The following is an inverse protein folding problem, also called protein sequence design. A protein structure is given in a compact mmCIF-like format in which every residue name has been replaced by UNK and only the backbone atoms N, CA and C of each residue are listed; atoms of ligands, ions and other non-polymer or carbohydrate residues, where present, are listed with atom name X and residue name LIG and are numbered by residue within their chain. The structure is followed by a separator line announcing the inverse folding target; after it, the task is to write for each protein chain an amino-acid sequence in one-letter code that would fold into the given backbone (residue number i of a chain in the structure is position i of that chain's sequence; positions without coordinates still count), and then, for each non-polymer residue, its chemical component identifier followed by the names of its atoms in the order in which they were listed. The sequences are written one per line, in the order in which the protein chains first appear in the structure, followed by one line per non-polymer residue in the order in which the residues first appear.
data_IF_402513170450
#
_entry.id   IF_402513170450
#
_cell.length_a   1.000
_cell.length_b   1.000
_cell.length_c   1.000
_cell.angle_alpha   90.00
_cell.angle_beta   90.00
_cell.angle_gamma   90.00
#
_symmetry.space_group_name_H-M   'P 1'
#
loop_
_entity.id
_entity.type
_entity.pdbx_description
1 polymer ?
#
# COMPACT_ATOMS: atom_id res chain seq x y z
N UNK A 1 -29.45 -10.07 -1.22
CA UNK A 1 -28.70 -11.74 -0.90
C UNK A 1 -27.52 -11.31 -1.06
N UNK A 2 -26.38 -12.23 0.19
CA UNK A 2 -25.06 -11.77 -0.08
C UNK A 2 -24.23 -12.67 -1.14
N UNK A 3 -23.29 -11.85 -1.87
CA UNK A 3 -22.90 -12.16 -2.85
C UNK A 3 -21.75 -13.11 -2.95
N UNK A 4 -20.97 -12.94 -1.52
CA UNK A 4 -20.27 -14.46 -1.58
C UNK A 4 -21.20 -16.23 -1.31
N UNK A 5 -22.62 -16.28 -0.92
CA UNK A 5 -22.78 -16.89 -1.23
C UNK A 5 -23.80 -18.00 -2.79
N UNK A 6 -23.97 -16.58 -3.71
CA UNK A 6 -24.05 -17.23 -5.21
C UNK A 6 -22.45 -17.42 -5.92
N UNK A 7 -21.66 -16.96 -5.24
CA UNK A 7 -20.30 -17.02 -6.00
C UNK A 7 -19.86 -18.75 -5.39
N UNK A 8 -20.01 -18.76 -4.17
CA UNK A 8 -19.94 -20.11 -3.63
C UNK A 8 -20.85 -21.58 -4.14
N UNK A 9 -22.29 -21.13 -4.36
CA UNK A 9 -23.27 -22.12 -5.20
C UNK A 9 -22.41 -22.72 -6.32
N UNK A 10 -22.05 -21.57 -7.10
CA UNK A 10 -22.03 -21.90 -8.89
C UNK A 10 -20.64 -22.26 -8.80
N UNK A 11 -19.13 -21.44 -7.88
CA UNK A 11 -17.97 -21.70 -7.99
C UNK A 11 -17.22 -22.94 -6.64
N UNK A 12 -17.42 -23.09 -5.80
CA UNK A 12 -17.37 -23.62 -4.71
C UNK A 12 -15.93 -22.88 -3.74
N UNK A 13 -15.00 -23.06 -3.71
CA UNK A 13 -14.10 -22.83 -2.74
C UNK A 13 -13.30 -21.83 -3.91
N UNK A 14 -13.49 -21.98 -4.87
CA UNK A 14 -12.48 -20.52 -6.01
C UNK A 14 -13.90 -19.45 -6.01
N UNK A 15 -14.97 -19.81 -5.92
CA UNK A 15 -15.74 -18.28 -6.29
C UNK A 15 -15.27 -17.70 -4.68
N UNK A 16 -14.97 -18.40 -3.37
CA UNK A 16 -14.43 -17.70 -2.70
C UNK A 16 -13.43 -16.88 -2.16
N UNK A 17 -11.89 -16.93 -3.34
CA UNK A 17 -10.99 -15.98 -3.76
C UNK A 17 -11.24 -14.82 -3.88
N UNK A 18 -10.42 -14.07 -3.41
CA UNK A 18 -10.13 -12.39 -3.43
C UNK A 18 -10.13 -11.77 -4.65
N UNK A 19 -11.47 -11.74 -5.08
CA UNK A 19 -11.01 -10.82 -7.10
C UNK A 19 -10.45 -9.57 -6.77
N UNK A 20 -10.09 -9.28 -7.87
CA UNK A 20 -9.54 -7.55 -7.99
C UNK A 20 -10.47 -6.58 -7.68
N UNK A 21 -10.01 -6.26 -7.13
CA UNK A 21 -11.40 -4.76 -6.39
C UNK A 21 -11.46 -4.18 -7.84
N UNK A 22 -12.86 -3.93 -8.07
CA UNK A 22 -13.11 -3.15 -9.00
C UNK A 22 -12.63 -1.87 -8.89
N UNK A 23 -12.29 -1.18 -8.22
CA UNK A 23 -11.84 0.21 -7.80
C UNK A 23 -11.24 0.70 -8.65
N UNK A 24 -10.83 1.99 -8.85
CA UNK A 24 -9.76 2.33 -9.50
C UNK A 24 -8.11 2.19 -9.31
N UNK A 25 -7.51 2.21 -9.90
CA UNK A 25 -6.49 1.68 -10.56
C UNK A 25 -5.23 2.41 -9.43
N UNK A 26 -4.84 2.28 -8.55
CA UNK A 26 -3.64 2.43 -7.52
C UNK A 26 -2.61 4.06 -8.58
N UNK A 27 -2.90 5.15 -7.94
CA UNK A 27 -2.53 6.48 -8.05
C UNK A 27 -1.29 6.79 -8.17
N UNK A 28 -0.26 5.73 -7.85
CA UNK A 28 0.81 6.07 -7.43
C UNK A 28 1.77 4.87 -8.59
N UNK A 29 2.96 5.36 -9.09
CA UNK A 29 3.51 5.23 -9.70
C UNK A 29 4.76 3.75 -9.24
N UNK A 30 4.51 2.44 -9.75
CA UNK A 30 5.70 1.53 -9.35
C UNK A 30 6.25 1.93 -8.78
N UNK A 31 7.34 3.26 -9.64
CA UNK A 31 8.90 3.61 -9.35
C UNK A 31 8.79 4.00 -8.20
N UNK A 32 7.65 4.78 -7.56
CA UNK A 32 7.26 5.47 -6.47
C UNK A 32 6.63 4.25 -5.12
N UNK A 33 6.56 3.47 -5.76
CA UNK A 33 5.76 2.02 -4.38
C UNK A 33 6.81 1.29 -4.10
N UNK A 34 7.89 1.12 -5.11
CA UNK A 34 9.28 0.53 -4.81
C UNK A 34 10.26 1.10 -3.92
N UNK A 35 10.35 2.28 -4.11
CA UNK A 35 10.69 3.01 -2.84
C UNK A 35 10.38 2.92 -1.92
N UNK A 36 8.85 3.21 -1.60
CA UNK A 36 8.13 3.03 -0.40
C UNK A 36 8.68 2.04 0.33
N UNK A 37 8.42 0.80 -0.63
CA UNK A 37 8.98 -0.63 -0.32
C UNK A 37 10.14 -0.70 0.33
N UNK A 38 11.15 -0.09 -0.41
CA UNK A 38 12.37 -0.11 0.01
C UNK A 38 12.70 0.50 1.16
N UNK A 39 12.37 1.42 1.33
CA UNK A 39 12.86 2.27 2.72
C UNK A 39 11.74 1.55 3.86
N UNK A 40 10.77 0.89 3.68
CA UNK A 40 9.94 0.35 4.71
C UNK A 40 10.70 -0.94 5.40
N UNK A 41 11.46 -1.38 4.03
CA UNK A 41 12.40 -2.56 4.62
C UNK A 41 13.54 -2.35 5.35
N UNK A 42 14.29 -1.34 5.32
CA UNK A 42 15.15 -0.61 6.03
C UNK A 42 14.68 -0.15 7.19
N UNK A 43 15.46 -0.54 8.51
CA UNK A 43 15.49 0.89 9.59
C UNK A 43 15.36 2.05 9.22
N UNK A 44 14.43 2.90 9.69
CA UNK A 44 15.07 4.18 9.82
C UNK A 44 16.18 4.85 10.13
N UNK A 45 16.95 5.83 9.40
CA UNK A 45 17.94 6.82 9.45
C UNK A 45 18.32 6.88 10.99
N UNK A 46 19.09 6.43 11.58
CA UNK A 46 19.47 6.89 13.26
C UNK A 46 19.57 8.44 13.32
N UNK A 47 19.74 9.37 12.12
CA UNK A 47 19.52 10.97 12.28
C UNK A 47 18.08 11.58 12.22
N UNK A 48 17.11 10.40 12.49
CA UNK A 48 16.06 10.91 12.54
C UNK A 48 15.31 10.54 14.18
N UNK A 49 15.89 10.03 14.76
CA UNK A 49 15.65 9.51 15.81
C UNK A 49 14.57 8.78 15.89
N UNK A 50 14.26 8.37 15.06
CA UNK A 50 12.36 6.98 15.04
C UNK A 50 13.24 5.79 14.96
N UNK A 51 12.14 4.79 16.00
CA UNK A 51 12.05 3.37 15.81
C UNK A 51 11.20 3.11 14.78
N UNK A 52 10.03 3.36 14.70
CA UNK A 52 9.14 3.43 13.71
C UNK A 52 9.24 4.41 12.57
N UNK A 53 8.56 4.02 11.15
CA UNK A 53 8.24 4.77 9.99
C UNK A 53 6.36 5.20 10.28
N UNK A 54 6.05 6.34 10.84
CA UNK A 54 4.53 7.06 10.46
C UNK A 54 4.83 7.07 8.74
N UNK A 55 3.54 7.27 8.60
CA UNK A 55 3.31 7.89 6.67
C UNK A 55 3.27 8.94 6.67
N UNK A 56 3.30 10.03 7.76
CA UNK A 56 3.94 11.23 7.53
C UNK A 56 5.34 11.59 7.53
N UNK A 57 6.18 11.05 8.40
CA UNK A 57 7.59 11.25 8.29
C UNK A 57 8.18 10.71 7.74
N UNK A 58 7.65 9.18 6.18
CA UNK A 58 7.89 8.43 5.21
C UNK A 58 7.87 9.51 4.26
N UNK A 59 6.48 9.93 3.71
CA UNK A 59 6.46 10.47 3.16
C UNK A 59 7.10 12.26 3.11
N UNK A 60 7.75 12.17 4.37
CA UNK A 60 8.73 13.71 4.30
C UNK A 60 9.82 13.36 3.81
N UNK A 61 10.23 12.16 4.19
CA UNK A 61 11.54 11.37 4.07
C UNK A 61 11.53 11.38 2.59
N UNK A 62 10.99 10.92 1.91
CA UNK A 62 11.08 10.79 0.49
C UNK A 62 10.73 12.05 -0.45
N UNK A 63 10.24 12.89 -0.19
CA UNK A 63 10.12 14.11 -0.25
C UNK A 63 11.64 14.83 -0.26
N UNK A 64 12.01 14.56 0.51
CA UNK A 64 13.53 15.06 0.57
C UNK A 64 14.84 14.20 -0.49
N UNK A 65 14.28 12.89 -0.81
CA UNK A 65 14.65 12.20 -1.74
C UNK A 65 14.10 12.47 -3.23
N UNK A 66 13.42 13.65 -3.47
CA UNK A 66 12.43 14.18 -4.71
C UNK A 66 11.36 13.81 -5.24
N UNK A 67 10.49 12.84 -3.93
CA UNK A 67 9.80 11.65 -4.61
C UNK A 67 8.18 12.64 -3.68
N UNK A 68 7.60 13.02 -4.18
CA UNK A 68 6.23 13.59 -3.63
C UNK A 68 5.03 12.66 -3.31
N UNK A 69 5.00 12.10 -2.29
CA UNK A 69 4.27 11.14 -2.00
C UNK A 69 3.23 12.33 -0.88
N UNK A 70 1.93 11.30 -1.03
CA UNK A 70 0.91 12.26 -0.01
C UNK A 70 0.95 10.91 1.56
N UNK A 71 0.80 10.88 2.30
CA UNK A 71 0.93 10.40 3.69
C UNK A 71 -0.28 9.15 3.52
N UNK A 72 -1.40 9.84 2.92
CA UNK A 72 -2.80 9.03 2.69
C UNK A 72 -2.21 7.72 1.93
N UNK A 73 -1.49 8.09 0.65
CA UNK A 73 -1.38 6.93 -0.27
C UNK A 73 -0.20 6.07 0.09
N UNK A 74 1.06 6.01 1.04
CA UNK A 74 1.40 5.09 1.77
C UNK A 74 0.58 4.40 2.55
N UNK A 75 -0.32 4.86 3.38
CA UNK A 75 -1.15 3.79 4.37
C UNK A 75 -2.22 3.01 3.61
N UNK A 76 -2.23 3.40 1.83
CA UNK A 76 -3.19 2.64 0.94
C UNK A 76 -2.53 1.55 0.17
N UNK A 77 -0.62 1.44 0.39
CA UNK A 77 -0.04 0.43 -0.21
C UNK A 77 -0.43 -0.81 0.15
#
# INVERSE_FOLDING_TARGET
MIRWRSRFAEHGLAGLVDQPRSGKPPTINESVRDEILTATLIEPPSELGITHWSSRRLATWLRRQGNRVSPVSISRL
#
